data_IF_810371026996
#
_entry.id   IF_810371026996
#
_cell.length_a   1.000
_cell.length_b   1.000
_cell.length_c   1.000
_cell.angle_alpha   90.00
_cell.angle_beta   90.00
_cell.angle_gamma   90.00
#
_symmetry.space_group_name_H-M   'P 1'
#
loop_
_entity.id
_entity.type
_entity.pdbx_description
1 polymer ?
#
# COMPACT_ATOMS: atom_id res chain seq x y z
N UNK A 1 32.51 -2.55 0.10
CA UNK A 1 31.45 -1.90 -1.23
C UNK A 1 29.88 -2.98 -1.15
N UNK A 2 29.04 -2.36 -0.63
CA UNK A 2 27.97 -3.68 -0.84
C UNK A 2 27.17 -3.12 -1.55
N UNK A 3 26.89 -3.76 -2.91
CA UNK A 3 26.38 -3.77 -4.10
C UNK A 3 24.85 -4.75 -3.93
N UNK A 4 23.86 -3.76 -2.84
CA UNK A 4 22.46 -4.42 -2.85
C UNK A 4 22.38 -4.39 -4.34
N UNK A 5 22.22 -5.48 -4.97
CA UNK A 5 21.79 -6.20 -6.24
C UNK A 5 19.99 -5.97 -5.87
N UNK A 6 19.47 -5.06 -6.33
CA UNK A 6 17.93 -4.66 -6.83
C UNK A 6 17.67 -5.98 -6.83
N UNK A 7 16.44 -7.00 -6.23
CA UNK A 7 15.73 -7.81 -6.49
C UNK A 7 14.83 -7.59 -7.92
N UNK A 8 15.23 -8.35 -9.35
CA UNK A 8 15.18 -8.93 -9.70
C UNK A 8 12.86 -8.41 -10.15
N UNK A 9 13.03 -7.40 -10.03
CA UNK A 9 11.39 -7.21 -11.49
C UNK A 9 12.05 -6.87 -12.60
N UNK A 10 11.49 -7.81 -13.30
CA UNK A 10 11.12 -7.71 -14.80
C UNK A 10 11.12 -6.06 -15.46
N UNK A 11 11.89 -5.36 -16.44
CA UNK A 11 11.07 -4.20 -16.69
C UNK A 11 9.43 -4.35 -17.39
N UNK A 12 9.06 -3.21 -16.73
CA UNK A 12 7.71 -3.35 -16.95
C UNK A 12 7.37 -3.03 -18.52
N UNK A 13 6.85 -3.57 -19.08
CA UNK A 13 5.97 -3.10 -20.33
C UNK A 13 5.66 -1.83 -20.38
N UNK A 14 5.67 -1.18 -21.55
CA UNK A 14 5.08 -0.07 -21.57
C UNK A 14 3.45 0.08 -21.01
N UNK A 15 2.66 -1.05 -21.46
CA UNK A 15 1.25 -1.31 -20.70
C UNK A 15 1.57 -1.15 -19.61
N UNK A 16 2.28 -1.94 -18.89
CA UNK A 16 2.30 -1.85 -17.70
C UNK A 16 2.56 -0.84 -16.64
N UNK A 17 3.23 0.07 -17.24
CA UNK A 17 3.74 1.34 -16.83
C UNK A 17 2.54 2.52 -16.86
N UNK A 18 1.65 2.41 -18.13
CA UNK A 18 0.65 3.03 -18.70
C UNK A 18 -0.74 2.66 -17.64
N UNK A 19 -0.51 1.44 -17.11
CA UNK A 19 -1.45 1.00 -16.44
C UNK A 19 -1.34 1.55 -14.92
N UNK A 20 -0.27 1.26 -14.44
CA UNK A 20 0.34 2.05 -13.16
C UNK A 20 0.04 3.51 -13.43
N UNK A 21 0.73 4.03 -13.67
CA UNK A 21 0.29 5.61 -13.99
C UNK A 21 -1.18 5.79 -13.83
N UNK A 22 -2.37 5.12 -14.76
CA UNK A 22 -3.61 5.28 -15.11
C UNK A 22 -4.31 5.34 -13.48
N UNK A 23 -3.93 3.65 -12.93
CA UNK A 23 -4.29 3.37 -11.60
C UNK A 23 -3.90 4.33 -10.62
N UNK A 24 -2.35 4.82 -10.34
CA UNK A 24 -2.17 4.94 -9.12
C UNK A 24 -2.09 6.55 -9.26
N UNK A 25 -1.52 7.09 -10.12
CA UNK A 25 -1.50 8.58 -10.51
C UNK A 25 -2.70 9.50 -10.89
N UNK A 26 -3.91 8.63 -11.31
CA UNK A 26 -5.07 8.85 -12.23
C UNK A 26 -4.75 9.57 -13.40
N UNK A 27 -3.38 9.49 -14.43
CA UNK A 27 -3.31 10.17 -15.22
C UNK A 27 -4.33 9.41 -16.52
N UNK A 28 -5.22 9.69 -17.60
CA UNK A 28 -5.86 9.23 -18.15
C UNK A 28 -4.60 8.45 -19.10
N UNK A 29 -5.56 7.45 -19.61
CA UNK A 29 -4.94 6.76 -20.70
C UNK A 29 -4.03 7.15 -21.99
N UNK A 30 -4.77 7.85 -22.57
CA UNK A 30 -4.38 8.51 -23.89
C UNK A 30 -3.28 9.73 -23.14
N UNK A 31 -3.13 10.11 -22.29
CA UNK A 31 -1.95 10.93 -21.93
C UNK A 31 -0.78 9.94 -21.55
N UNK A 32 -1.23 8.89 -20.95
CA UNK A 32 0.58 8.34 -20.62
C UNK A 32 0.49 7.33 -22.09
N UNK A 33 -0.26 7.30 -22.99
CA UNK A 33 0.50 6.79 -24.42
C UNK A 33 1.48 8.32 -24.91
N UNK A 34 1.10 9.03 -24.70
CA UNK A 34 1.89 10.64 -25.31
C UNK A 34 3.05 11.23 -24.47
N UNK A 35 3.28 10.40 -23.74
CA UNK A 35 4.87 10.36 -22.75
C UNK A 35 6.07 9.38 -23.24
N UNK A 36 6.35 10.05 -24.56
CA UNK A 36 7.41 9.88 -25.23
C UNK A 36 8.75 9.31 -24.57
N UNK A 37 9.38 10.90 -24.09
CA UNK A 37 10.80 10.55 -23.05
C UNK A 37 10.89 9.66 -21.89
N UNK A 38 11.67 8.97 -22.19
CA UNK A 38 12.26 7.61 -21.04
C UNK A 38 12.47 8.46 -19.89
N UNK A 39 13.02 9.53 -19.74
CA UNK A 39 13.18 10.03 -18.30
C UNK A 39 11.90 10.64 -17.60
N UNK A 40 10.64 11.12 -18.29
CA UNK A 40 9.55 11.71 -17.93
C UNK A 40 9.21 10.38 -17.69
N UNK A 41 8.85 9.15 -18.51
CA UNK A 41 8.26 8.17 -18.00
C UNK A 41 8.97 7.33 -16.70
N UNK A 42 10.15 7.20 -16.59
CA UNK A 42 10.92 6.63 -15.49
C UNK A 42 10.34 7.53 -14.00
N UNK A 43 10.79 8.54 -14.46
CA UNK A 43 10.18 9.78 -13.11
C UNK A 43 9.11 9.35 -12.75
N UNK A 44 7.66 9.14 -13.59
CA UNK A 44 6.74 8.89 -13.38
C UNK A 44 6.25 7.70 -12.72
N UNK A 45 6.71 6.79 -13.06
CA UNK A 45 6.75 5.53 -12.73
C UNK A 45 7.44 5.30 -11.11
N UNK A 46 8.51 5.75 -10.73
CA UNK A 46 8.94 5.84 -9.58
C UNK A 46 8.07 6.60 -8.71
N UNK A 47 7.83 7.73 -9.36
CA UNK A 47 6.54 8.51 -8.34
C UNK A 47 5.40 7.96 -8.16
N UNK A 48 4.76 7.36 -8.87
CA UNK A 48 3.75 5.89 -8.72
C UNK A 48 4.06 4.64 -7.65
N UNK A 49 5.07 4.31 -7.80
CA UNK A 49 6.20 3.46 -6.91
C UNK A 49 5.48 3.87 -5.37
N UNK A 50 6.26 5.01 -5.12
CA UNK A 50 6.07 6.07 -4.11
C UNK A 50 5.00 5.82 -3.57
N UNK A 51 3.58 6.46 -4.41
CA UNK A 51 2.46 7.13 -4.05
C UNK A 51 1.61 5.31 -3.12
N UNK A 52 2.20 4.72 -4.63
CA UNK A 52 1.71 3.01 -3.57
C UNK A 52 1.94 2.50 -2.57
N UNK A 53 3.65 3.01 -2.36
CA UNK A 53 3.46 2.77 -0.70
C UNK A 53 3.01 3.11 0.35
N UNK A 54 2.92 4.58 0.02
CA UNK A 54 1.90 5.25 0.63
C UNK A 54 0.84 4.64 1.37
N UNK A 55 0.07 4.37 0.22
CA UNK A 55 -1.74 3.75 -0.22
C UNK A 55 -1.34 2.31 0.78
N UNK A 56 -0.40 1.72 0.45
CA UNK A 56 -0.05 -0.24 1.25
C UNK A 56 0.09 0.32 2.45
N UNK A 57 0.57 1.26 3.08
CA UNK A 57 0.65 1.97 4.19
C UNK A 57 -0.51 2.34 4.89
N UNK A 58 -1.12 2.87 4.65
CA UNK A 58 -2.37 3.73 5.15
C UNK A 58 -3.62 2.27 5.14
N UNK A 59 -3.41 1.79 4.27
CA UNK A 59 -4.33 0.64 3.82
C UNK A 59 -4.23 -0.32 5.10
N UNK A 60 -2.81 -0.90 5.68
CA UNK A 60 -2.38 -1.67 7.11
C UNK A 60 -2.67 -1.25 8.14
N UNK A 61 -2.27 0.52 8.23
CA UNK A 61 -2.73 1.00 9.29
C UNK A 61 -4.12 0.89 9.63
N UNK A 62 -4.86 1.17 8.56
CA UNK A 62 -5.90 0.82 8.94
C UNK A 62 -6.79 -0.42 9.15
N UNK A 63 -6.30 -1.69 8.94
CA UNK A 63 -6.78 -3.06 8.94
C UNK A 63 -6.30 -3.56 10.68
N UNK A 64 -4.61 -2.88 10.96
CA UNK A 64 -4.79 -3.04 12.32
C UNK A 64 -5.35 -1.94 13.14
N UNK A 65 -5.97 -1.07 13.01
CA UNK A 65 -6.97 -0.44 13.70
C UNK A 65 -8.06 -1.54 14.11
N UNK A 66 -8.80 -1.76 12.69
CA UNK A 66 -9.97 -2.54 12.45
C UNK A 66 -9.78 -4.09 13.64
N UNK A 67 -8.61 -4.68 12.94
CA UNK A 67 -8.49 -5.84 14.11
C UNK A 67 -8.36 -5.89 15.65
N UNK A 68 -7.71 -4.61 16.00
CA UNK A 68 -7.42 -4.46 17.45
C UNK A 68 -9.42 -3.88 18.14
N UNK A 69 -10.04 -3.16 17.43
CA UNK A 69 -10.91 -3.02 17.95
C UNK A 69 -12.31 -4.58 17.59
N UNK A 70 -11.70 -5.40 17.03
CA UNK A 70 -12.50 -6.55 17.23
C UNK A 70 -12.09 -7.50 18.25
N UNK A 71 -10.98 -7.35 18.95
CA UNK A 71 -10.14 -8.34 19.71
C UNK A 71 -10.58 -7.48 21.19
N UNK A 72 -11.23 -6.20 21.43
CA UNK A 72 -11.49 -5.38 22.46
C UNK A 72 -12.96 -5.99 22.65
N UNK A 73 -13.85 -6.14 21.90
CA UNK A 73 -15.56 -6.64 21.55
C UNK A 73 -15.30 -8.39 22.48
N UNK A 74 -14.11 -9.38 22.26
CA UNK A 74 -14.27 -10.39 22.64
C UNK A 74 -14.06 -10.71 23.95
N UNK A 75 -13.73 -10.01 25.08
CA UNK A 75 -13.39 -9.96 26.27
C UNK A 75 -14.83 -10.26 27.03
N UNK A 76 -15.12 -10.89 27.48
CA UNK A 76 -16.42 -11.18 28.28
C UNK A 76 -15.97 -10.43 29.39
N UNK A 77 -17.38 -9.70 30.17
CA UNK A 77 -17.02 -8.57 30.91
C UNK A 77 -16.67 -9.68 32.32
N UNK A 78 -15.52 -8.71 32.59
CA UNK A 78 -14.96 -10.15 34.35
C UNK A 78 -16.17 -9.56 35.27
N UNK A 79 -16.94 -10.28 35.37
CA UNK A 79 -18.14 -10.09 36.57
C UNK A 79 -16.98 -10.11 37.83
N UNK A 80 -17.12 -9.60 38.17
CA UNK A 80 -15.75 -9.23 39.84
C UNK A 80 -17.25 -9.93 40.49
N UNK A 81 -17.47 -11.28 40.65
CA UNK A 81 -18.90 -11.53 41.62
C UNK A 81 -17.96 -11.64 43.48
N UNK A 82 -17.95 -10.79 43.91
CA UNK A 82 -17.44 -10.48 45.46
C UNK A 82 -18.41 -12.18 46.24
N UNK A 83 -17.59 -12.80 46.32
CA UNK A 83 -18.27 -14.06 47.50
C UNK A 83 -18.00 -13.45 48.30
N UNK A 84 -18.81 -12.96 50.12
CA UNK A 84 -18.18 -13.13 50.74
C UNK A 84 -18.74 -14.58 51.68
N UNK A 85 -17.79 -15.58 52.16
CA UNK A 85 -17.67 -16.38 52.96
C UNK A 85 -18.60 -16.16 54.10
N UNK A 86 -19.54 -16.51 54.94
CA UNK A 86 -20.06 -17.14 55.80
C UNK A 86 -21.67 -17.06 56.14
#
# INVERSE_FOLDING_TARGET
>A
MNEEKNVGTKPLTRQEENWKLMTVLQIPWHHCERIEAEEDRCFLVEKANEVEGYLKQQQLAQQEMMDKQQQQQQQPPQSNIITPFQ
#
